data_IF_517035026370
#
_entry.id   IF_517035026370
#
_cell.length_a   1.000
_cell.length_b   1.000
_cell.length_c   1.000
_cell.angle_alpha   90.00
_cell.angle_beta   90.00
_cell.angle_gamma   90.00
#
_symmetry.space_group_name_H-M   'P 1'
#
loop_
_entity.id
_entity.type
_entity.pdbx_description
1 polymer ?
#
# COMPACT_ATOMS: atom_id res chain seq x y z
N UNK A 1 0.75 -0.42 -4.59
CA UNK A 1 -0.45 -0.90 -4.34
C UNK A 1 -0.43 -2.54 -4.97
N UNK A 2 0.07 -2.26 -6.27
CA UNK A 2 0.31 -3.50 -7.12
C UNK A 2 1.32 -4.90 -6.98
N UNK A 3 2.09 -4.33 -6.12
CA UNK A 3 3.49 -5.43 -5.71
C UNK A 3 2.98 -5.58 -4.05
N UNK A 4 2.09 -4.89 -3.48
CA UNK A 4 2.21 -5.03 -1.99
C UNK A 4 1.57 -6.53 -1.65
N UNK A 5 1.14 -7.67 -1.94
CA UNK A 5 1.39 -9.19 -1.92
C UNK A 5 2.58 -9.72 -2.74
N UNK A 6 3.21 -9.50 -2.95
CA UNK A 6 4.47 -10.09 -4.17
C UNK A 6 5.63 -10.57 -2.60
N UNK A 7 5.55 -10.99 -1.62
CA UNK A 7 6.31 -11.30 -0.61
C UNK A 7 7.48 -12.23 -0.91
N UNK A 8 7.50 -12.96 -1.88
CA UNK A 8 8.92 -13.87 -2.39
C UNK A 8 9.77 -12.75 -3.26
N UNK A 9 9.29 -11.12 -3.55
CA UNK A 9 10.39 -10.01 -3.48
C UNK A 9 10.54 -9.39 -2.26
N UNK A 10 9.63 -8.86 -1.97
CA UNK A 10 9.31 -7.82 -0.91
C UNK A 10 9.90 -8.27 0.93
N UNK A 11 9.94 -9.74 0.77
CA UNK A 11 10.29 -10.18 2.00
C UNK A 11 11.44 -11.15 2.06
N UNK A 12 11.39 -11.72 0.50
CA UNK A 12 12.90 -13.07 0.70
C UNK A 12 13.69 -12.90 -0.37
N UNK A 13 13.27 -11.80 -0.85
CA UNK A 13 14.86 -11.46 -2.05
C UNK A 13 14.83 -12.52 -3.36
N UNK A 14 13.46 -12.77 -3.62
CA UNK A 14 13.51 -13.88 -5.07
C UNK A 14 12.75 -13.09 -6.24
N UNK A 15 13.19 -13.95 -7.20
CA UNK A 15 12.53 -13.32 -8.44
C UNK A 15 13.36 -12.08 -9.50
N UNK A 16 14.68 -11.80 -8.27
CA UNK A 16 15.41 -10.36 -8.63
C UNK A 16 15.84 -10.61 -10.17
N UNK A 17 16.50 -11.56 -11.32
CA UNK A 17 16.46 -11.89 -12.61
C UNK A 17 15.44 -11.58 -13.49
N UNK A 18 14.17 -11.43 -12.65
CA UNK A 18 13.40 -10.80 -13.68
C UNK A 18 13.06 -9.08 -13.43
N UNK A 19 13.95 -8.66 -12.75
CA UNK A 19 13.59 -7.27 -12.37
C UNK A 19 14.46 -6.00 -13.12
N UNK A 20 13.68 -4.83 -13.24
CA UNK A 20 14.57 -4.13 -14.16
C UNK A 20 14.84 -3.26 -12.75
N UNK A 21 15.99 -2.35 -13.48
CA UNK A 21 16.08 -1.22 -12.66
C UNK A 21 15.54 -0.11 -11.56
N UNK A 22 14.28 -0.14 -12.67
CA UNK A 22 13.18 0.82 -12.20
C UNK A 22 12.27 -0.26 -11.24
N UNK A 23 12.34 -1.47 -11.12
CA UNK A 23 11.57 -1.84 -10.28
C UNK A 23 12.56 -2.17 -8.55
N UNK A 24 13.57 -2.43 -9.00
CA UNK A 24 14.50 -2.29 -7.66
C UNK A 24 14.22 -1.12 -6.67
N UNK A 25 13.91 0.01 -7.80
CA UNK A 25 13.94 1.02 -7.09
C UNK A 25 12.47 0.95 -6.46
N UNK A 26 11.44 0.58 -6.98
CA UNK A 26 10.17 0.72 -6.71
C UNK A 26 9.87 0.15 -5.13
N UNK A 27 11.06 -1.33 -5.32
CA UNK A 27 10.78 -2.40 -4.09
C UNK A 27 10.58 -1.49 -2.93
N UNK A 28 12.02 -0.51 -2.94
CA UNK A 28 12.00 0.28 -1.51
C UNK A 28 10.80 0.73 -1.12
N UNK A 29 9.72 1.53 -2.00
CA UNK A 29 9.08 1.66 -1.48
C UNK A 29 7.60 0.41 -1.15
N UNK A 30 7.78 -0.65 -1.66
CA UNK A 30 6.84 -1.56 -0.96
C UNK A 30 7.32 -1.95 0.15
N UNK A 31 8.13 -2.31 0.29
CA UNK A 31 9.52 -2.62 1.59
C UNK A 31 8.50 -1.75 2.91
N UNK A 32 9.34 -0.45 2.68
CA UNK A 32 8.39 0.35 2.99
C UNK A 32 6.89 0.49 3.89
N UNK A 33 5.84 0.52 2.73
CA UNK A 33 4.67 0.52 2.81
C UNK A 33 3.75 -1.27 3.69
N UNK A 34 4.95 -2.27 3.29
CA UNK A 34 4.68 -3.48 3.63
C UNK A 34 4.19 -3.71 5.79
N UNK A 35 5.07 -3.10 6.61
CA UNK A 35 4.67 -2.70 7.85
C UNK A 35 3.56 -1.82 8.42
N UNK A 36 2.93 -0.99 7.20
CA UNK A 36 1.42 -0.55 7.72
C UNK A 36 0.43 -1.52 7.13
N UNK A 37 0.48 -2.53 6.18
CA UNK A 37 -0.72 -3.05 5.84
C UNK A 37 -0.33 -4.74 6.51
N UNK A 38 0.58 -4.82 6.97
CA UNK A 38 0.85 -6.18 7.79
C UNK A 38 0.74 -6.20 9.51
N UNK A 39 0.75 -5.06 9.99
CA UNK A 39 0.98 -4.99 11.66
C UNK A 39 -0.32 -3.84 11.93
N UNK A 40 -0.71 -3.20 11.09
CA UNK A 40 -2.24 -2.54 12.34
C UNK A 40 -3.04 -3.49 12.42
N UNK A 41 -3.00 -4.38 13.05
CA UNK A 41 -4.66 -5.54 13.40
C UNK A 41 -4.30 -5.12 14.99
N UNK A 42 -4.55 -4.35 15.35
CA UNK A 42 -4.99 -3.70 16.50
C UNK A 42 -6.57 -4.58 16.59
N UNK A 43 -6.16 -5.12 17.98
CA UNK A 43 -7.80 -5.58 18.57
C UNK A 43 -8.85 -4.69 18.31
N UNK A 44 -8.55 -3.31 18.29
CA UNK A 44 -9.46 -2.41 18.43
C UNK A 44 -10.02 -1.89 17.30
N UNK A 45 -11.06 -1.69 16.97
CA UNK A 45 -11.66 -1.49 15.29
C UNK A 45 -11.29 0.13 15.58
N UNK A 46 -10.99 1.34 14.40
CA UNK A 46 -10.82 2.45 14.56
C UNK A 46 -12.12 2.94 14.78
N UNK A 47 -12.35 4.11 14.96
CA UNK A 47 -13.37 5.11 14.87
C UNK A 47 -13.39 5.88 13.71
N UNK A 48 -14.28 4.72 12.97
CA UNK A 48 -14.49 5.69 11.68
C UNK A 48 -15.51 6.81 11.26
N UNK A 49 -16.40 7.14 12.12
CA UNK A 49 -17.22 8.20 12.14
C UNK A 49 -15.84 9.63 12.51
N UNK A 50 -14.73 9.11 13.26
CA UNK A 50 -13.84 10.55 13.45
C UNK A 50 -12.85 10.23 12.35
N UNK A 51 -12.60 9.43 11.96
CA UNK A 51 -11.31 9.47 10.36
C UNK A 51 -12.28 9.70 9.53
N UNK A 52 -13.48 9.45 8.93
CA UNK A 52 -14.14 9.54 7.51
C UNK A 52 -13.87 11.28 7.02
N UNK A 53 -14.15 12.24 7.60
CA UNK A 53 -13.78 12.95 6.43
C UNK A 53 -12.40 13.85 6.21
N UNK A 54 -11.66 12.97 7.12
CA UNK A 54 -10.28 13.44 6.65
C UNK A 54 -9.72 12.22 5.19
N UNK A 55 -10.20 10.81 5.28
CA UNK A 55 -9.90 10.41 4.17
C UNK A 55 -10.65 10.75 3.10
N UNK A 56 -12.00 11.30 3.50
CA UNK A 56 -13.09 12.18 2.01
C UNK A 56 -12.57 13.46 1.63
N UNK A 57 -11.72 13.63 2.42
CA UNK A 57 -10.90 14.89 2.11
C UNK A 57 -9.49 14.29 0.96
N UNK A 58 -9.19 13.67 1.22
CA UNK A 58 -7.87 13.03 0.41
C UNK A 58 -8.21 12.26 -1.20
N UNK A 59 -9.32 11.45 -0.63
CA UNK A 59 -10.12 10.93 -1.92
C UNK A 59 -10.56 12.09 -2.99
N UNK A 60 -11.14 13.42 -2.75
CA UNK A 60 -11.27 14.28 -3.41
C UNK A 60 -9.87 14.77 -4.12
N UNK A 61 -8.79 14.60 -3.39
CA UNK A 61 -7.93 15.65 -3.85
C UNK A 61 -7.43 14.52 -4.76
N UNK A 62 -6.68 13.25 -4.86
CA UNK A 62 -6.18 12.38 -5.57
C UNK A 62 -7.20 11.59 -6.41
N UNK A 63 -8.47 11.57 -6.48
CA UNK A 63 -9.34 10.79 -6.89
C UNK A 63 -10.88 11.79 -7.66
N UNK A 64 -10.98 11.52 -9.44
CA UNK A 64 -13.08 12.22 -9.72
C UNK A 64 -13.69 12.09 -8.48
N UNK A 65 -14.69 12.09 -8.73
CA UNK A 65 -15.88 11.92 -7.72
C UNK A 65 -16.28 10.50 -8.09
N UNK A 66 -16.33 10.70 -9.51
CA UNK A 66 -16.49 9.12 -9.49
C UNK A 66 -16.12 8.43 -10.65
N UNK A 67 -15.69 6.70 -10.48
CA UNK A 67 -14.73 5.87 -10.70
C UNK A 67 -15.51 4.96 -11.16
N UNK A 68 -14.79 4.72 -12.49
CA UNK A 68 -15.33 3.40 -13.54
C UNK A 68 -13.94 2.42 -12.82
N UNK A 69 -15.01 1.52 -12.04
CA UNK A 69 -14.50 0.24 -11.66
C UNK A 69 -14.65 -0.72 -12.22
#
# INVERSE_FOLDING_TARGET
>A
IRYHSFYPEHKEGEYQFLMNDHDKEMFKWVREFNPYDLYPKSHERPNIARLRPYYEQLIAEYFPAQICW
#
